data_IF_718261339289
#
_entry.id   IF_718261339289
#
_cell.length_a   1.000
_cell.length_b   1.000
_cell.length_c   1.000
_cell.angle_alpha   90.00
_cell.angle_beta   90.00
_cell.angle_gamma   90.00
#
_symmetry.space_group_name_H-M   'P 1'
#
loop_
_entity.id
_entity.type
_entity.pdbx_description
1 polymer ?
#
# COMPACT_ATOMS: atom_id res chain seq x y z
N UNK A 1 7.02 -13.39 -28.92
CA UNK A 1 6.02 -13.42 -28.29
C UNK A 1 5.82 -12.23 -27.82
N UNK A 2 4.28 -11.84 -28.27
CA UNK A 2 3.85 -10.52 -29.18
C UNK A 2 2.98 -9.91 -27.71
N UNK A 3 3.10 -8.63 -27.73
CA UNK A 3 2.46 -8.25 -26.67
C UNK A 3 0.89 -7.95 -27.11
N UNK A 4 0.46 -8.37 -28.31
CA UNK A 4 -1.20 -8.79 -28.73
C UNK A 4 -1.73 -9.89 -27.60
N UNK A 5 -0.81 -10.28 -27.20
CA UNK A 5 -1.05 -12.15 -25.99
C UNK A 5 -1.68 -11.51 -24.95
N UNK A 6 -0.79 -10.14 -23.99
CA UNK A 6 -1.16 -9.65 -22.80
C UNK A 6 -2.65 -8.83 -23.07
N UNK A 7 -3.20 -8.44 -23.79
CA UNK A 7 -4.54 -8.19 -23.93
C UNK A 7 -5.69 -8.80 -24.08
N UNK A 8 -5.35 -10.20 -24.16
CA UNK A 8 -6.44 -11.10 -24.24
C UNK A 8 -7.83 -10.89 -22.98
N UNK A 9 -8.21 -10.32 -22.85
CA UNK A 9 -8.86 -10.03 -21.89
C UNK A 9 -10.65 -9.85 -22.26
N UNK A 10 -10.54 -9.98 -23.69
CA UNK A 10 -11.63 -9.36 -24.95
C UNK A 10 -12.55 -10.85 -24.96
N UNK A 11 -11.89 -11.89 -25.28
CA UNK A 11 -12.44 -13.06 -26.18
C UNK A 11 -12.41 -14.57 -24.91
N UNK A 12 -13.17 -14.70 -23.27
CA UNK A 12 -13.38 -15.64 -22.75
C UNK A 12 -14.87 -16.35 -23.36
N UNK A 13 -14.84 -17.79 -23.22
CA UNK A 13 -16.09 -18.26 -23.71
C UNK A 13 -16.48 -18.35 -22.22
N UNK A 14 -17.44 -18.16 -22.94
CA UNK A 14 -19.30 -18.51 -21.78
C UNK A 14 -19.49 -20.11 -21.36
N UNK A 15 -18.87 -20.38 -20.66
CA UNK A 15 -18.27 -21.53 -19.83
C UNK A 15 -18.54 -21.06 -18.62
N UNK A 16 -19.72 -21.36 -17.58
CA UNK A 16 -19.58 -21.34 -16.44
C UNK A 16 -18.91 -22.51 -15.80
N UNK A 17 -18.35 -23.21 -15.80
CA UNK A 17 -17.83 -23.86 -15.34
C UNK A 17 -17.17 -23.96 -13.77
N UNK A 18 -17.65 -23.83 -12.68
CA UNK A 18 -16.88 -23.86 -11.24
C UNK A 18 -15.64 -24.61 -11.19
N UNK A 19 -14.39 -23.61 -11.39
CA UNK A 19 -13.29 -24.46 -11.47
C UNK A 19 -13.26 -25.70 -10.11
N UNK A 20 -12.92 -26.53 -10.02
CA UNK A 20 -12.82 -27.73 -8.96
C UNK A 20 -11.74 -26.84 -7.92
N UNK A 21 -11.83 -27.14 -6.88
CA UNK A 21 -11.47 -26.48 -5.73
C UNK A 21 -9.84 -26.51 -6.09
N UNK A 22 -8.99 -28.00 -6.26
CA UNK A 22 -7.76 -27.92 -6.87
C UNK A 22 -6.80 -27.27 -7.98
N UNK A 23 -7.98 -27.20 -8.87
CA UNK A 23 -6.93 -26.12 -10.42
C UNK A 23 -7.03 -24.72 -9.72
N UNK A 24 -8.21 -23.95 -9.09
CA UNK A 24 -7.98 -23.00 -8.30
C UNK A 24 -6.98 -22.55 -7.53
N UNK A 25 -6.45 -23.59 -6.51
CA UNK A 25 -4.82 -24.22 -5.65
C UNK A 25 -3.57 -23.94 -6.72
N UNK A 26 -3.58 -24.73 -7.90
CA UNK A 26 -2.91 -24.32 -8.84
C UNK A 26 -2.62 -22.96 -9.20
N UNK A 27 -4.04 -22.19 -9.82
CA UNK A 27 -3.56 -21.05 -10.63
C UNK A 27 -2.97 -20.45 -9.38
N UNK A 28 -3.26 -20.34 -7.95
CA UNK A 28 -3.17 -19.41 -6.93
C UNK A 28 -1.50 -19.88 -7.00
N UNK A 29 -1.27 -20.87 -7.26
CA UNK A 29 0.64 -21.13 -7.18
C UNK A 29 0.99 -20.85 -8.11
N UNK A 30 0.56 -20.29 -9.28
CA UNK A 30 0.84 -19.64 -10.68
C UNK A 30 1.28 -18.17 -9.85
N UNK A 31 0.22 -17.47 -9.65
CA UNK A 31 -0.19 -16.51 -9.53
C UNK A 31 1.07 -15.93 -8.09
N UNK A 32 1.25 -16.37 -7.41
CA UNK A 32 2.47 -16.30 -6.51
C UNK A 32 3.71 -16.41 -7.36
N UNK A 33 3.74 -17.23 -8.07
CA UNK A 33 5.43 -17.34 -8.94
C UNK A 33 5.39 -16.29 -9.26
N UNK A 34 4.75 -15.90 -10.38
CA UNK A 34 4.52 -14.66 -11.05
C UNK A 34 4.38 -13.81 -10.59
N UNK A 35 3.92 -13.58 -9.45
CA UNK A 35 4.13 -12.22 -7.97
C UNK A 35 5.66 -12.12 -8.03
N UNK A 36 6.19 -13.02 -7.61
CA UNK A 36 7.96 -13.27 -7.13
C UNK A 36 8.47 -13.21 -7.76
N UNK A 37 8.49 -13.89 -8.88
CA UNK A 37 9.83 -13.65 -10.46
C UNK A 37 9.43 -12.14 -10.60
N UNK A 38 7.94 -11.12 -10.92
CA UNK A 38 7.95 -9.78 -11.22
C UNK A 38 9.02 -8.94 -9.81
N UNK A 39 8.00 -9.40 -8.84
CA UNK A 39 8.88 -8.66 -7.49
C UNK A 39 11.04 -8.73 -7.42
N UNK A 40 11.31 -9.66 -8.01
CA UNK A 40 12.50 -10.19 -7.81
C UNK A 40 13.42 -9.31 -8.79
N UNK A 41 12.44 -8.85 -10.16
CA UNK A 41 13.16 -8.49 -11.52
C UNK A 41 13.11 -6.89 -11.35
N UNK A 42 12.02 -6.33 -10.48
CA UNK A 42 11.66 -5.15 -10.16
C UNK A 42 12.99 -4.91 -9.24
N UNK A 43 12.96 -5.65 -8.00
CA UNK A 43 13.74 -5.19 -6.64
C UNK A 43 15.58 -4.87 -8.00
N UNK A 44 15.93 -6.08 -8.59
CA UNK A 44 17.30 -6.17 -9.34
C UNK A 44 17.55 -4.51 -9.86
N UNK A 45 16.28 -4.29 -10.71
CA UNK A 45 16.82 -2.57 -11.33
C UNK A 45 16.32 -1.76 -10.53
N UNK A 46 15.97 -2.14 -9.20
CA UNK A 46 15.77 -0.91 -7.76
C UNK A 46 17.23 -0.93 -7.16
N UNK A 47 18.18 -2.05 -7.59
CA UNK A 47 19.13 -2.38 -6.65
C UNK A 47 20.39 -1.69 -7.48
N UNK A 48 20.49 -1.08 -8.90
CA UNK A 48 20.91 -0.66 -10.03
C UNK A 48 20.71 0.93 -9.44
N UNK A 49 19.93 1.07 -9.50
CA UNK A 49 19.86 2.60 -8.88
C UNK A 49 19.82 3.09 -7.31
N UNK A 50 20.64 2.16 -6.67
CA UNK A 50 19.95 2.45 -4.97
C UNK A 50 21.07 3.79 -4.76
N UNK A 51 22.14 4.43 -5.28
CA UNK A 51 22.67 5.71 -4.86
C UNK A 51 21.45 6.72 -4.93
N UNK A 52 20.25 6.45 -6.21
CA UNK A 52 19.31 7.46 -6.05
C UNK A 52 18.25 7.14 -5.67
N UNK A 53 17.96 6.46 -5.07
CA UNK A 53 17.10 5.85 -3.98
C UNK A 53 17.20 6.51 -2.60
N UNK A 54 18.67 6.10 -2.01
CA UNK A 54 19.40 6.78 -1.44
C UNK A 54 19.43 8.49 -0.96
N UNK A 55 19.65 9.10 -1.82
CA UNK A 55 19.44 10.54 -1.97
C UNK A 55 17.93 10.61 -1.92
N UNK A 56 16.93 10.23 -2.77
CA UNK A 56 15.57 10.44 -2.96
C UNK A 56 15.23 10.45 -1.25
N UNK A 57 15.16 9.39 -0.42
CA UNK A 57 14.84 9.08 0.33
C UNK A 57 15.63 10.08 1.92
N UNK A 58 16.99 10.51 1.46
CA UNK A 58 17.47 11.53 2.25
C UNK A 58 17.08 12.74 2.73
N UNK A 59 16.46 13.18 1.09
CA UNK A 59 15.50 14.73 0.76
C UNK A 59 14.97 15.32 2.14
N UNK A 60 13.96 14.46 2.74
CA UNK A 60 13.10 14.95 4.06
C UNK A 60 14.08 15.70 5.01
N UNK A 61 15.67 14.49 5.39
CA UNK A 61 16.28 15.26 6.59
C UNK A 61 17.00 16.06 6.44
N UNK A 62 17.57 15.96 5.43
CA UNK A 62 18.03 17.14 4.62
C UNK A 62 17.64 18.84 4.68
N UNK A 63 16.49 18.77 4.72
CA UNK A 63 15.61 20.09 4.52
C UNK A 63 15.39 20.46 6.13
N UNK A 64 15.41 19.52 7.13
CA UNK A 64 15.40 19.85 8.35
C UNK A 64 16.48 20.66 9.49
N UNK A 65 18.05 19.77 9.01
CA UNK A 65 19.07 19.85 8.94
C UNK A 65 20.32 19.42 8.20
N UNK A 66 21.12 20.50 8.27
CA UNK A 66 22.06 20.08 6.85
C UNK A 66 23.37 18.83 7.83
N UNK A 67 23.58 19.59 9.46
CA UNK A 67 24.25 18.50 10.37
C UNK A 67 24.07 17.50 10.70
N UNK A 68 21.90 17.58 10.64
CA UNK A 68 22.19 15.98 11.31
C UNK A 68 21.68 14.99 9.81
N UNK A 69 21.79 15.77 8.44
CA UNK A 69 21.62 14.87 7.41
C UNK A 69 23.29 14.05 7.33
N UNK A 70 23.90 13.82 8.55
CA UNK A 70 25.11 12.78 8.33
C UNK A 70 24.59 11.68 9.46
N UNK A 71 23.70 10.73 8.31
CA UNK A 71 23.56 9.53 9.17
C UNK A 71 24.64 8.74 9.44
N UNK A 72 24.74 7.92 10.37
CA UNK A 72 26.12 7.54 11.29
C UNK A 72 25.43 5.41 10.96
N UNK A 73 26.25 5.07 9.68
CA UNK A 73 26.49 3.14 9.83
C UNK A 73 27.10 3.08 11.17
N UNK A 74 26.90 2.16 11.88
CA UNK A 74 27.16 1.46 12.63
C UNK A 74 28.23 0.37 12.69
N UNK A 75 27.33 -0.16 11.48
CA UNK A 75 27.55 -1.97 11.21
C UNK A 75 28.63 -1.80 9.79
N UNK A 76 29.30 -2.97 9.51
CA UNK A 76 30.10 -3.02 8.45
C UNK A 76 29.54 -2.96 7.16
N UNK A 77 28.34 -4.38 7.98
CA UNK A 77 27.52 -4.26 6.50
C UNK A 77 25.86 -3.75 6.33
N UNK A 78 25.72 -2.53 7.07
CA UNK A 78 24.70 -1.72 6.81
C UNK A 78 24.69 -1.22 5.48
N UNK A 79 25.91 -0.97 5.23
CA UNK A 79 25.36 -0.20 3.46
C UNK A 79 24.92 -1.43 2.37
N UNK A 80 25.48 -2.86 2.61
CA UNK A 80 24.28 -3.70 1.99
C UNK A 80 23.19 -3.76 2.05
N UNK A 81 22.97 -4.02 3.58
CA UNK A 81 21.76 -4.31 4.12
C UNK A 81 20.71 -3.53 3.98
N UNK A 82 21.14 -2.08 4.05
CA UNK A 82 19.91 -1.19 3.51
C UNK A 82 19.49 -1.12 1.60
N UNK A 83 20.96 -0.97 0.85
CA UNK A 83 20.64 -1.33 -0.33
C UNK A 83 19.57 -2.62 -0.52
N UNK A 84 19.83 -3.68 -0.32
CA UNK A 84 18.70 -4.55 -0.19
C UNK A 84 17.61 -4.07 0.18
N UNK A 85 17.51 -3.78 1.18
CA UNK A 85 16.28 -2.99 1.93
C UNK A 85 15.05 -2.07 1.00
N UNK A 86 15.99 -0.89 1.27
CA UNK A 86 15.53 -0.49 -0.01
C UNK A 86 15.17 -0.29 -1.57
N UNK A 87 15.69 -1.32 -2.57
CA UNK A 87 15.35 -1.75 -3.28
C UNK A 87 14.41 -3.05 -3.14
N UNK A 88 13.98 -3.55 -1.91
CA UNK A 88 13.13 -4.11 -2.36
C UNK A 88 11.72 -3.87 -2.01
N UNK A 89 11.87 -2.73 -1.35
CA UNK A 89 10.47 -1.72 -0.82
C UNK A 89 10.31 -0.98 -2.19
N UNK A 90 11.02 -0.34 -3.03
CA UNK A 90 11.08 0.05 -4.37
C UNK A 90 10.85 -0.60 -5.32
N UNK A 91 11.16 -2.04 -5.18
CA UNK A 91 10.95 -2.53 -5.92
C UNK A 91 8.92 -2.94 -6.12
N UNK A 92 8.81 -3.02 -4.84
CA UNK A 92 6.79 -3.30 -4.56
C UNK A 92 6.42 -2.01 -5.04
N UNK A 93 6.88 -0.95 -4.88
CA UNK A 93 6.32 0.30 -5.49
C UNK A 93 6.59 0.49 -7.36
N UNK A 94 7.54 -0.37 -7.80
CA UNK A 94 7.62 -0.14 -8.96
C UNK A 94 6.64 -1.55 -9.51
N UNK A 95 6.96 -2.86 -8.93
CA UNK A 95 6.41 -3.45 -9.18
C UNK A 95 4.58 -4.16 -9.20
N UNK A 96 3.84 -2.54 -8.30
CA UNK A 96 2.42 -2.66 -8.40
C UNK A 96 1.70 -2.76 -8.53
N UNK A 97 1.93 -2.08 -9.91
CA UNK A 97 0.18 -2.24 -10.51
C UNK A 97 0.34 -3.87 -11.23
N UNK A 98 1.76 -4.26 -11.94
CA UNK A 98 1.50 -5.55 -11.96
C UNK A 98 1.03 -6.69 -11.14
N UNK A 99 1.61 -6.22 -9.93
CA UNK A 99 1.17 -7.32 -8.60
C UNK A 99 -0.61 -7.29 -8.58
N UNK A 100 -0.50 -5.93 -8.97
CA UNK A 100 -2.23 -6.05 -9.15
C UNK A 100 -3.39 -6.39 -9.79
N UNK A 101 -2.30 -6.61 -11.01
CA UNK A 101 -3.05 -7.32 -12.25
C UNK A 101 -2.62 -8.61 -12.25
N UNK A 102 -1.78 -9.37 -11.44
CA UNK A 102 -1.67 -11.03 -11.33
C UNK A 102 -2.93 -11.31 -10.00
N UNK A 103 -2.92 -10.25 -8.97
CA UNK A 103 -4.04 -10.72 -7.92
C UNK A 103 -5.15 -10.60 -8.77
N UNK A 104 -5.61 -9.93 -9.59
CA UNK A 104 -6.96 -8.99 -10.13
C UNK A 104 -7.20 -10.75 -11.33
N UNK A 105 -5.98 -10.91 -11.77
CA UNK A 105 -5.98 -12.32 -12.91
C UNK A 105 -6.28 -13.64 -12.15
N UNK A 106 -5.99 -14.00 -10.84
CA UNK A 106 -6.56 -14.67 -10.37
C UNK A 106 -7.96 -14.83 -9.48
N UNK A 107 -8.58 -13.12 -9.05
CA UNK A 107 -9.32 -13.01 -8.77
C UNK A 107 -10.89 -13.44 -9.43
N UNK A 108 -10.46 -12.86 -10.86
CA UNK A 108 -10.93 -13.08 -12.65
C UNK A 108 -12.17 -14.38 -12.46
N UNK A 109 -11.40 -15.92 -11.90
CA UNK A 109 -12.67 -16.71 -12.15
C UNK A 109 -13.98 -16.19 -11.23
N UNK A 110 -13.91 -15.76 -9.95
CA UNK A 110 -14.78 -15.83 -8.93
C UNK A 110 -15.95 -14.64 -9.38
N UNK A 111 -15.66 -13.74 -10.47
CA UNK A 111 -16.61 -13.01 -10.60
C UNK A 111 -17.34 -12.90 -11.37
N UNK A 112 -18.72 -12.54 -11.69
CA UNK A 112 -20.07 -12.72 -12.45
C UNK A 112 -19.03 -11.95 -13.74
N UNK A 113 -19.56 -11.63 -14.85
CA UNK A 113 -19.38 -11.14 -16.22
C UNK A 113 -19.46 -9.81 -16.27
N UNK A 114 -20.33 -9.10 -15.25
CA UNK A 114 -20.87 -7.91 -14.96
C UNK A 114 -19.59 -7.16 -13.76
N UNK A 115 -19.09 -7.93 -13.16
CA UNK A 115 -18.21 -7.45 -12.09
C UNK A 115 -16.63 -7.33 -12.86
N UNK A 116 -16.42 -8.07 -13.88
CA UNK A 116 -15.01 -8.62 -14.88
C UNK A 116 -14.93 -7.36 -15.10
N UNK A 117 -16.12 -6.26 -15.24
CA UNK A 117 -15.84 -5.15 -16.66
C UNK A 117 -15.65 -3.59 -15.47
N UNK A 118 -15.68 -3.88 -14.11
CA UNK A 118 -14.85 -3.23 -13.19
C UNK A 118 -13.48 -3.16 -12.88
N UNK A 119 -13.11 -4.16 -12.68
CA UNK A 119 -11.74 -4.89 -12.76
C UNK A 119 -10.70 -4.03 -13.41
N UNK A 120 -10.94 -3.94 -14.12
CA UNK A 120 -9.67 -3.00 -15.18
C UNK A 120 -9.85 -1.59 -14.51
N UNK A 121 -11.00 -1.15 -14.48
CA UNK A 121 -10.85 0.81 -13.71
C UNK A 121 -10.24 0.58 -12.42
N UNK A 122 -10.86 -0.91 -11.82
CA UNK A 122 -10.23 -0.75 -10.05
C UNK A 122 -8.56 -0.91 -9.84
N UNK A 123 -7.91 -1.24 -11.07
CA UNK A 123 -6.90 -2.14 -10.90
C UNK A 123 -6.30 -0.36 -11.11
N UNK A 124 -6.26 0.46 -11.66
CA UNK A 124 -5.71 1.79 -12.14
C UNK A 124 -6.14 2.93 -11.15
N UNK A 125 -7.55 2.86 -10.50
CA UNK A 125 -7.39 3.03 -9.39
C UNK A 125 -6.88 2.66 -8.16
N UNK A 126 -6.89 1.68 -8.07
CA UNK A 126 -6.01 0.77 -6.78
C UNK A 126 -4.50 1.54 -6.91
N UNK A 127 -3.89 1.28 -8.18
CA UNK A 127 -2.72 2.26 -8.20
C UNK A 127 -2.00 3.31 -8.01
N UNK A 128 -2.99 4.20 -8.31
CA UNK A 128 -3.18 5.69 -8.11
C UNK A 128 -3.38 6.05 -6.73
N UNK A 129 -4.57 5.70 -6.10
CA UNK A 129 -4.52 5.69 -4.62
C UNK A 129 -3.03 5.00 -4.03
N UNK A 130 -2.47 3.76 -4.13
CA UNK A 130 -1.82 3.50 -3.22
C UNK A 130 -0.03 4.63 -3.93
N UNK A 131 -0.23 5.16 -5.20
CA UNK A 131 0.65 6.71 -5.31
C UNK A 131 0.47 7.49 -4.64
N UNK A 132 -0.67 7.85 -4.34
CA UNK A 132 -1.00 9.36 -4.08
C UNK A 132 -0.70 9.15 -2.47
N UNK A 133 -1.14 7.50 -1.45
CA UNK A 133 -0.66 7.33 -0.49
C UNK A 133 0.80 7.41 -0.30
N UNK A 134 1.44 6.94 -0.39
CA UNK A 134 3.27 7.00 -0.73
C UNK A 134 3.39 8.41 -1.16
N UNK A 135 3.19 9.34 -1.98
CA UNK A 135 3.33 10.70 -2.05
C UNK A 135 3.11 11.46 -1.08
N UNK A 136 2.01 11.75 -0.47
CA UNK A 136 1.21 11.89 0.68
C UNK A 136 2.14 11.67 2.38
N UNK A 137 2.47 10.10 1.89
CA UNK A 137 3.22 10.16 3.05
C UNK A 137 4.53 10.98 2.99
N UNK A 138 5.33 10.74 1.85
CA UNK A 138 6.38 11.55 1.60
C UNK A 138 6.64 12.61 1.68
N UNK A 139 6.10 13.51 1.05
CA UNK A 139 6.31 14.66 1.09
C UNK A 139 5.45 15.73 2.16
N UNK A 140 4.36 14.96 2.89
CA UNK A 140 4.09 15.68 3.75
C UNK A 140 3.68 15.06 5.18
N UNK A 141 3.41 14.09 5.45
CA UNK A 141 3.68 13.63 6.73
C UNK A 141 4.92 12.99 7.42
N UNK A 142 5.79 12.77 6.30
CA UNK A 142 6.97 11.79 6.62
C UNK A 142 8.13 13.47 7.08
N UNK A 143 8.54 14.54 6.60
CA UNK A 143 9.34 15.59 6.87
C UNK A 143 8.71 16.52 8.34
N UNK A 144 7.29 16.37 8.42
CA UNK A 144 6.62 16.28 10.03
C UNK A 144 6.81 15.86 11.09
N UNK A 145 6.77 14.39 10.51
CA UNK A 145 6.98 13.34 11.80
C UNK A 145 8.61 13.37 12.24
N UNK A 146 9.48 13.78 11.41
CA UNK A 146 10.54 13.33 11.50
C UNK A 146 11.46 15.04 12.43
N UNK A 147 10.71 15.93 11.78
CA UNK A 147 10.90 17.45 12.41
C UNK A 147 10.12 17.41 13.97
N UNK A 148 9.39 16.59 14.00
CA UNK A 148 8.58 16.40 15.75
C UNK A 148 9.75 15.78 16.43
N UNK A 149 10.33 15.01 16.21
CA UNK A 149 11.17 14.04 16.65
C UNK A 149 12.69 14.90 17.03
N UNK A 150 13.05 15.48 15.79
CA UNK A 150 13.87 16.30 16.29
C UNK A 150 13.92 17.27 17.22
N UNK A 151 12.88 18.13 16.95
CA UNK A 151 12.67 19.14 18.05
C UNK A 151 12.55 18.43 19.48
N UNK A 152 11.88 17.65 19.28
CA UNK A 152 11.62 16.95 20.97
C UNK A 152 12.91 16.40 21.79
N UNK A 153 13.67 15.77 20.75
CA UNK A 153 14.65 15.44 21.06
C UNK A 153 15.98 16.90 21.67
N UNK A 154 15.82 17.74 20.94
CA UNK A 154 16.67 18.89 21.43
C UNK A 154 16.10 19.62 22.40
N UNK A 155 14.82 19.39 22.98
CA UNK A 155 13.91 19.74 23.93
C UNK A 155 14.48 19.35 25.34
N UNK A 156 14.48 18.51 25.14
CA UNK A 156 15.29 17.40 26.48
C UNK A 156 17.34 17.78 26.48
N UNK A 157 17.53 18.67 26.06
CA UNK A 157 19.07 18.91 25.75
C UNK A 157 19.65 17.92 25.16
N UNK A 158 19.30 16.76 24.16
CA UNK A 158 20.10 15.62 23.69
C UNK A 158 19.99 16.60 22.18
N UNK A 159 21.88 15.70 21.97
CA UNK A 159 22.20 15.57 19.96
C UNK A 159 21.23 15.50 19.31
N UNK A 160 20.18 14.71 18.39
CA UNK A 160 19.41 14.16 17.42
C UNK A 160 20.68 13.16 16.36
N UNK A 161 20.77 12.03 16.89
CA UNK A 161 21.54 11.41 16.00
C UNK A 161 21.42 9.77 15.44
N UNK A 162 20.83 9.95 14.97
CA UNK A 162 20.32 8.67 13.74
C UNK A 162 21.00 8.10 12.89
N UNK A 163 20.85 6.23 13.17
CA UNK A 163 21.48 5.43 12.17
C UNK A 163 21.43 5.08 10.64
N UNK A 164 22.02 4.74 10.33
CA UNK A 164 21.40 4.61 8.51
C UNK A 164 20.24 3.68 8.69
N UNK A 165 20.49 2.58 9.49
CA UNK A 165 19.22 1.56 9.86
C UNK A 165 17.74 2.17 10.05
N UNK A 166 18.34 2.94 11.01
CA UNK A 166 17.18 3.03 12.19
C UNK A 166 16.18 3.94 11.17
N UNK A 167 16.87 5.35 10.34
CA UNK A 167 16.16 6.03 9.26
C UNK A 167 15.28 5.20 8.34
N UNK A 168 16.12 4.86 7.33
CA UNK A 168 15.79 4.07 6.32
C UNK A 168 15.23 2.98 6.62
N UNK A 169 14.75 2.06 7.86
CA UNK A 169 13.64 1.23 8.02
C UNK A 169 12.44 1.82 8.85
N UNK A 170 13.03 3.01 9.30
CA UNK A 170 11.49 4.15 9.75
C UNK A 170 10.91 4.55 8.34
N UNK A 171 11.36 5.38 7.56
CA UNK A 171 10.84 5.94 6.24
C UNK A 171 10.31 4.82 4.93
N UNK A 172 11.18 3.47 4.89
CA UNK A 172 10.39 2.92 4.21
C UNK A 172 9.30 2.20 4.72
N UNK A 173 9.13 1.79 5.73
CA UNK A 173 7.74 1.12 6.38
C UNK A 173 6.61 2.04 6.69
N UNK A 174 7.55 3.34 6.86
CA UNK A 174 6.23 4.42 6.88
C UNK A 174 5.67 4.63 5.90
N UNK A 175 6.48 5.22 4.70
CA UNK A 175 5.48 5.49 3.33
C UNK A 175 5.13 4.37 2.88
N UNK A 176 5.63 3.12 2.91
CA UNK A 176 4.84 1.30 2.56
C UNK A 176 3.63 1.44 2.96
N UNK A 177 3.29 1.76 4.60
CA UNK A 177 2.17 1.68 5.17
C UNK A 177 0.94 2.35 4.74
N UNK A 178 1.35 3.68 4.55
CA UNK A 178 0.76 4.93 4.13
C UNK A 178 0.04 4.25 2.40
N UNK A 179 1.35 3.65 1.93
CA UNK A 179 0.55 3.47 0.31
C UNK A 179 -0.52 2.36 0.33
N UNK A 180 0.02 1.11 1.53
CA UNK A 180 -0.92 0.35 1.71
C UNK A 180 -2.42 0.51 2.05
N UNK A 181 -2.08 1.43 3.32
CA UNK A 181 -3.69 1.72 3.95
C UNK A 181 -4.86 2.48 2.70
N UNK A 182 -3.81 3.25 1.95
CA UNK A 182 -4.62 4.15 0.45
C UNK A 182 -5.77 3.08 0.02
N UNK A 183 -5.40 1.77 -0.19
CA UNK A 183 -5.72 0.44 -0.80
C UNK A 183 -6.87 -0.17 -0.05
N UNK A 184 -7.43 0.17 1.12
CA UNK A 184 -8.36 0.20 2.07
C UNK A 184 -9.67 0.43 1.28
N UNK A 185 -9.86 2.10 1.08
CA UNK A 185 -10.76 2.34 0.12
C UNK A 185 -11.43 1.46 -1.42
N UNK A 186 -10.30 0.98 -2.08
CA UNK A 186 -10.78 -0.11 -2.93
C UNK A 186 -11.22 -0.92 -3.17
N UNK A 187 -10.89 -1.77 -1.61
CA UNK A 187 -10.80 -3.25 -1.03
C UNK A 187 -12.39 -2.98 -0.96
N UNK A 188 -12.72 -2.06 0.34
CA UNK A 188 -13.88 -1.70 1.10
C UNK A 188 -15.05 -1.59 0.29
N UNK A 189 -14.78 -0.84 -0.88
CA UNK A 189 -15.72 -0.67 -1.95
C UNK A 189 -15.83 -1.68 -3.10
N UNK A 190 -15.30 -2.73 -2.86
CA UNK A 190 -15.43 -3.85 -3.92
C UNK A 190 -16.16 -5.19 -3.45
N UNK A 191 -16.10 -5.04 -1.84
CA UNK A 191 -16.59 -5.92 -1.25
C UNK A 191 -18.41 -5.08 -1.09
N UNK A 192 -18.64 -3.75 -0.82
CA UNK A 192 -19.64 -3.23 -1.11
C UNK A 192 -20.60 -3.83 -2.54
N UNK A 193 -19.66 -3.12 -3.86
CA UNK A 193 -20.26 -3.62 -4.95
C UNK A 193 -20.09 -4.95 -5.06
N UNK A 194 -19.60 -5.98 -4.69
CA UNK A 194 -19.88 -7.22 -4.60
C UNK A 194 -20.96 -8.17 -3.37
N UNK A 195 -21.68 -6.91 -3.05
CA UNK A 195 -22.41 -7.23 -1.69
C UNK A 195 -22.30 -7.86 -0.77
N UNK A 196 -20.91 -8.30 -0.23
CA UNK A 196 -20.21 -8.89 0.86
C UNK A 196 -20.65 -7.91 2.06
N UNK A 197 -20.79 -6.94 1.78
CA UNK A 197 -20.75 -5.90 2.88
C UNK A 197 -21.35 -4.46 2.37
N UNK A 198 -21.98 -4.32 3.49
CA UNK A 198 -23.36 -3.01 3.84
C UNK A 198 -22.75 -1.79 4.09
N UNK A 199 -23.05 -0.42 3.76
CA UNK A 199 -22.93 0.32 4.53
C UNK A 199 -23.51 0.71 6.30
N UNK A 200 -24.64 0.15 6.06
CA UNK A 200 -25.27 -0.01 8.06
C UNK A 200 -24.04 -1.17 8.07
N UNK A 201 -23.89 -2.33 8.25
CA UNK A 201 -22.79 -3.38 8.66
C UNK A 201 -21.64 -1.95 9.44
N UNK A 202 -20.90 -1.37 8.10
CA UNK A 202 -19.73 -0.67 8.02
C UNK A 202 -19.80 -0.08 9.34
N UNK A 203 -21.20 0.80 9.37
CA UNK A 203 -21.16 2.11 10.07
C UNK A 203 -21.67 1.79 11.97
N UNK A 204 -21.70 0.43 11.81
CA UNK A 204 -21.89 -0.10 13.34
C UNK A 204 -20.88 -0.97 13.66
N UNK A 205 -19.90 -1.26 12.55
CA UNK A 205 -18.53 -1.91 13.00
C UNK A 205 -17.28 -1.05 13.23
N UNK A 206 -17.87 0.22 13.06
CA UNK A 206 -16.83 1.58 13.08
C UNK A 206 -15.79 1.71 14.45
N UNK A 207 -16.37 1.17 15.77
CA UNK A 207 -15.15 1.26 16.77
C UNK A 207 -14.13 -0.47 16.48
N UNK A 208 -14.84 -0.87 16.43
CA UNK A 208 -14.01 -2.42 15.72
C UNK A 208 -12.86 -2.45 14.57
N UNK A 209 -13.70 -1.46 13.63
CA UNK A 209 -12.54 -1.38 12.45
C UNK A 209 -11.56 -0.40 13.01
N UNK A 210 -11.67 0.80 13.72
CA UNK A 210 -10.80 2.12 14.33
C UNK A 210 -10.09 1.01 15.16
N UNK A 211 -10.28 -0.42 16.23
CA UNK A 211 -9.23 -0.65 16.51
C UNK A 211 -8.33 -1.52 15.58
N UNK A 212 -8.82 -1.89 14.98
CA UNK A 212 -7.97 -2.59 14.19
C UNK A 212 -7.35 -2.24 13.39
N UNK A 213 -7.76 -0.81 12.50
CA UNK A 213 -6.54 0.40 12.43
C UNK A 213 -5.58 0.68 12.91
N UNK A 214 -5.70 0.96 14.45
CA UNK A 214 -4.74 0.91 15.37
C UNK A 214 -3.91 -0.03 15.74
N UNK A 215 -4.45 -1.66 15.38
CA UNK A 215 -3.26 -2.54 15.45
C UNK A 215 -2.73 -2.48 14.10
N UNK A 216 -3.12 -2.27 13.49
CA UNK A 216 -2.24 -2.49 11.59
C UNK A 216 -1.49 -0.81 11.86
N UNK A 217 -1.61 0.15 12.73
CA UNK A 217 -1.12 0.74 12.49
C UNK A 217 0.72 0.45 13.53
N UNK A 218 0.18 0.09 14.08
CA UNK A 218 1.27 -1.01 15.34
C UNK A 218 2.16 -1.09 15.10
N UNK A 219 1.83 -2.24 14.07
CA UNK A 219 2.49 -3.25 13.45
C UNK A 219 3.43 -3.04 12.20
N UNK A 220 2.98 -1.81 12.06
CA UNK A 220 3.40 -1.00 10.28
C UNK A 220 4.90 -0.22 10.77
N UNK A 221 4.08 0.42 12.04
CA UNK A 221 5.32 1.57 12.84
C UNK A 221 6.28 0.93 13.37
N UNK A 222 7.66 1.71 12.46
CA UNK A 222 8.69 0.94 13.44
C UNK A 222 9.15 1.47 14.67
N UNK A 223 8.52 2.09 15.65
CA UNK A 223 8.25 2.82 16.49
C UNK A 223 7.55 2.78 17.33
N UNK A 224 7.18 2.04 19.13
CA UNK A 224 6.11 2.16 19.23
C UNK A 224 5.37 3.67 20.31
N UNK A 225 6.00 4.69 19.46
CA UNK A 225 5.36 5.81 20.57
C UNK A 225 4.08 6.12 19.85
N UNK A 226 3.18 7.24 20.88
CA UNK A 226 1.50 7.69 20.54
C UNK A 226 1.62 8.35 19.31
N UNK A 227 2.62 9.04 18.80
CA UNK A 227 2.57 10.13 18.10
C UNK A 227 2.80 9.54 16.70
N UNK A 228 3.47 8.54 15.88
CA UNK A 228 3.68 8.26 15.52
C UNK A 228 2.16 6.98 14.81
N UNK A 229 1.62 6.43 15.96
CA UNK A 229 0.83 5.45 15.87
C UNK A 229 -0.18 6.86 15.46
N UNK A 230 -0.56 7.67 16.14
CA UNK A 230 -1.75 8.87 15.71
C UNK A 230 -1.45 9.20 14.32
N UNK A 231 -0.46 9.59 13.96
CA UNK A 231 -0.10 10.38 12.47
C UNK A 231 0.00 9.56 11.55
N UNK A 232 -0.17 7.76 11.67
CA UNK A 232 -0.32 6.90 10.79
C UNK A 232 -2.15 6.56 11.14
N UNK A 233 -2.78 6.27 11.97
CA UNK A 233 -3.89 5.51 12.46
C UNK A 233 -4.94 6.87 12.15
N UNK A 234 -4.78 7.84 12.67
CA UNK A 234 -5.90 9.17 12.17
C UNK A 234 -6.14 9.10 10.32
N UNK A 235 -5.13 9.07 9.38
CA UNK A 235 -5.72 9.61 8.01
C UNK A 235 -6.17 7.83 7.50
N UNK A 236 -5.94 7.00 8.28
CA UNK A 236 -6.79 5.68 7.88
C UNK A 236 -7.95 5.31 8.25
N UNK A 237 -8.36 6.25 9.72
CA UNK A 237 -9.55 5.98 9.93
C UNK A 237 -10.53 6.81 9.41
N UNK A 238 -9.92 8.24 8.97
CA UNK A 238 -10.67 8.86 7.94
C UNK A 238 -11.07 8.69 6.32
N UNK A 239 -9.59 7.55 6.11
CA UNK A 239 -10.29 6.95 4.84
C UNK A 239 -11.35 5.71 5.30
N UNK A 240 -11.71 5.22 6.22
CA UNK A 240 -12.52 4.11 6.45
C UNK A 240 -13.84 5.36 6.72
N UNK A 241 -13.88 6.12 6.90
CA UNK A 241 -14.68 6.99 7.30
C UNK A 241 -15.04 7.47 5.53
N UNK A 242 -14.53 8.08 4.92
CA UNK A 242 -14.94 8.50 3.66
C UNK A 242 -15.54 7.26 2.82
N UNK A 243 -14.87 5.72 3.20
CA UNK A 243 -15.72 4.19 2.56
C UNK A 243 -17.06 4.18 2.77
N UNK A 244 -17.51 4.67 4.46
CA UNK A 244 -18.93 4.43 4.90
C UNK A 244 -19.45 5.90 4.23
N UNK A 245 -19.36 6.96 4.06
CA UNK A 245 -19.44 7.82 2.95
C UNK A 245 -20.26 7.37 1.37
N UNK A 246 -18.74 7.04 0.58
CA UNK A 246 -19.27 6.28 -0.46
C UNK A 246 -19.97 5.13 -0.40
N UNK A 247 -20.06 4.59 0.46
CA UNK A 247 -21.07 2.96 0.28
C UNK A 247 -22.32 3.26 0.60
N UNK A 248 -23.00 4.45 1.58
CA UNK A 248 -23.82 5.04 1.58
C UNK A 248 -24.61 5.36 0.30
N UNK A 249 -23.31 6.62 -0.67
CA UNK A 249 -24.06 6.78 -1.52
C UNK A 249 -24.48 5.89 -2.71
N UNK A 250 -23.52 5.06 -2.56
CA UNK A 250 -23.76 3.76 -3.69
C UNK A 250 -25.03 2.81 -3.44
N UNK A 251 -25.23 2.62 -2.23
CA UNK A 251 -26.84 2.03 -1.97
C UNK A 251 -27.56 2.39 -1.90
N UNK A 252 -28.17 4.31 -1.91
CA UNK A 252 -28.66 5.40 -2.51
C UNK A 252 -29.72 5.06 -3.66
N UNK A 253 -27.76 5.22 -4.50
CA UNK A 253 -28.16 5.20 -6.20
C UNK A 253 -29.46 4.07 -6.66
N UNK A 254 -28.73 2.83 -5.90
CA UNK A 254 -29.23 1.43 -6.55
C UNK A 254 -30.74 1.51 -5.78
N UNK A 255 -31.16 1.65 -4.70
CA UNK A 255 -32.75 1.74 -4.48
C UNK A 255 -33.55 2.79 -5.57
N UNK A 256 -32.98 3.78 -5.57
CA UNK A 256 -33.78 4.74 -6.46
C UNK A 256 -33.82 4.13 -7.84
N UNK A 257 -33.02 3.23 -8.42
CA UNK A 257 -32.92 2.84 -9.94
C UNK A 257 -33.88 1.17 -9.63
N UNK A 258 -34.34 0.79 -8.76
CA UNK A 258 -34.95 -0.05 -8.31
C UNK A 258 -36.50 -0.03 -8.29
N UNK A 259 -36.65 1.22 -7.85
CA UNK A 259 -37.95 1.90 -7.33
C UNK A 259 -38.45 2.54 -8.30
N UNK A 260 -37.79 2.67 -9.87
CA UNK A 260 -38.55 3.49 -11.12
C UNK A 260 -38.20 2.45 -12.50
#
# INVERSE_FOLDING_TARGET
>A
MALRDIFKFRELPESETSKPFLEHLEDLRWTIVKMSMTLVLAMIICFAFRSTLVRVLQMPLHDIDPQVGALRALGITDSIIISFHLAFYAGIVLSFPLLLYFLAEFVLPALTAVEKRFLFPAIFVSFALFLLGVLVCYFWLLPKTILFFFRDTQSLGWAPTWTVQQYYSFVTRFTMGFGLAFELPVVVLALVRFGLVTYKFMARTRPYAIVLVFILATIITPTPDILTLIAMGLPMCLLYESCIWIAWFMQRRRSASTAS
#
